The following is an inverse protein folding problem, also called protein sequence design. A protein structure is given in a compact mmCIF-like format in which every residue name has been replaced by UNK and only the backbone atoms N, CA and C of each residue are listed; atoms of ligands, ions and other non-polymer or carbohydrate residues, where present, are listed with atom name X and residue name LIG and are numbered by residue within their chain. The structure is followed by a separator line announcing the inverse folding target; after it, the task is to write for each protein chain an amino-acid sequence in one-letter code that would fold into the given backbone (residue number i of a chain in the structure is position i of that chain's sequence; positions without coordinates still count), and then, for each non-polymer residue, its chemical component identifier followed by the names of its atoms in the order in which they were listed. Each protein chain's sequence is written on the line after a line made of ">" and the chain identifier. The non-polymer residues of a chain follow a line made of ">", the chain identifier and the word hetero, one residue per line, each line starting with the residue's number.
data_IF_836415415499
#
_entry.id   IF_836415415499
#
_cell.length_a   1.000
_cell.length_b   1.000
_cell.length_c   1.000
_cell.angle_alpha   90.00
_cell.angle_beta   90.00
_cell.angle_gamma   90.00
#
_symmetry.space_group_name_H-M   'P 1'
#
loop_
_entity.id
_entity.type
_entity.pdbx_description
1 polymer ?
#
# COMPACT_ATOMS: atom_id res chain seq x y z
N UNK A 1 -25.89 -16.06 59.34
CA UNK A 1 -26.72 -15.39 58.22
C UNK A 1 -26.46 -13.88 57.52
N UNK A 2 -25.43 -13.30 57.88
CA UNK A 2 -25.43 -11.84 57.34
C UNK A 2 -24.36 -11.78 56.06
N UNK A 3 -23.28 -13.54 56.23
CA UNK A 3 -22.50 -13.52 55.05
C UNK A 3 -22.89 -13.97 53.70
N UNK A 4 -24.26 -14.56 53.97
CA UNK A 4 -24.71 -15.07 52.61
C UNK A 4 -25.50 -13.96 51.86
N UNK A 5 -25.51 -12.52 52.51
CA UNK A 5 -26.34 -11.57 52.13
C UNK A 5 -25.12 -10.77 50.95
N UNK A 6 -24.17 -10.71 51.55
CA UNK A 6 -22.76 -9.92 51.11
C UNK A 6 -22.10 -11.02 49.65
N UNK A 7 -22.52 -12.47 49.76
CA UNK A 7 -22.22 -13.00 48.59
C UNK A 7 -23.28 -12.97 47.36
N UNK A 8 -24.31 -12.48 47.46
CA UNK A 8 -25.70 -12.14 46.50
C UNK A 8 -25.79 -11.16 46.23
N UNK A 9 -24.93 -10.19 46.91
CA UNK A 9 -25.09 -8.69 46.19
C UNK A 9 -23.82 -8.83 45.40
N UNK A 10 -22.55 -9.26 45.79
CA UNK A 10 -21.29 -9.35 44.83
C UNK A 10 -21.49 -10.59 43.36
N UNK A 11 -22.13 -11.11 43.52
CA UNK A 11 -22.83 -12.14 42.34
C UNK A 11 -23.38 -11.69 41.26
N UNK A 12 -24.64 -10.53 42.09
CA UNK A 12 -25.33 -9.81 41.31
C UNK A 12 -24.59 -8.53 40.52
N UNK A 13 -23.76 -7.86 41.51
CA UNK A 13 -22.87 -7.15 40.89
C UNK A 13 -22.33 -7.64 39.67
N UNK A 14 -21.84 -8.22 39.85
CA UNK A 14 -20.94 -9.46 38.47
C UNK A 14 -21.66 -9.07 37.22
N UNK A 15 -22.77 -10.16 37.83
CA UNK A 15 -23.37 -10.09 36.00
C UNK A 15 -23.63 -8.96 35.76
N UNK A 16 -24.38 -7.85 36.55
CA UNK A 16 -24.70 -6.76 36.06
C UNK A 16 -23.74 -5.78 35.32
N UNK A 17 -22.48 -6.12 36.20
CA UNK A 17 -21.02 -5.50 35.01
C UNK A 17 -20.87 -6.71 33.71
N UNK A 18 -20.66 -7.98 34.08
CA UNK A 18 -20.62 -8.61 33.00
C UNK A 18 -21.63 -8.60 31.59
N UNK A 19 -23.09 -8.57 31.95
CA UNK A 19 -24.30 -7.40 31.11
C UNK A 19 -24.16 -6.62 30.59
N UNK A 20 -23.84 -5.37 31.30
CA UNK A 20 -23.13 -3.69 31.12
C UNK A 20 -21.69 -4.17 29.66
N UNK A 21 -20.90 -4.85 30.04
CA UNK A 21 -20.05 -5.12 29.43
C UNK A 21 -20.16 -5.45 28.16
N UNK A 22 -20.92 -6.99 27.96
CA UNK A 22 -21.30 -7.43 26.85
C UNK A 22 -21.73 -6.17 25.84
N UNK A 23 -22.60 -5.75 26.69
CA UNK A 23 -23.51 -4.87 25.85
C UNK A 23 -23.00 -3.75 25.09
N UNK A 24 -22.17 -3.35 26.34
CA UNK A 24 -21.13 -1.97 24.99
C UNK A 24 -20.33 -2.74 24.13
N UNK A 25 -20.19 -3.91 24.25
CA UNK A 25 -19.37 -4.53 23.41
C UNK A 25 -19.71 -4.43 21.97
N UNK A 26 -20.92 -5.21 22.13
CA UNK A 26 -22.18 -5.73 21.25
C UNK A 26 -22.28 -4.46 20.55
N UNK A 27 -22.74 -3.32 21.20
CA UNK A 27 -22.95 -1.77 20.93
C UNK A 27 -21.84 -0.91 19.93
N UNK A 28 -20.79 -1.36 20.54
CA UNK A 28 -19.89 -1.09 19.52
C UNK A 28 -19.16 -1.87 18.25
N UNK A 29 -19.56 -3.28 18.29
CA UNK A 29 -19.49 -3.91 17.11
C UNK A 29 -20.56 -3.34 15.61
N UNK A 30 -21.95 -3.49 16.51
CA UNK A 30 -23.22 -3.07 15.57
C UNK A 30 -22.44 -1.64 15.08
N UNK A 31 -22.44 -0.90 15.66
CA UNK A 31 -21.86 1.14 15.20
C UNK A 31 -21.02 0.70 14.06
N UNK A 32 -19.38 0.06 14.49
CA UNK A 32 -18.51 -0.27 13.87
C UNK A 32 -19.08 -0.64 12.27
N UNK A 33 -19.52 -1.95 12.40
CA UNK A 33 -20.11 -2.60 11.47
C UNK A 33 -21.09 -1.95 10.53
N UNK A 34 -21.82 -1.20 11.08
CA UNK A 34 -23.13 -0.07 10.19
C UNK A 34 -22.56 1.16 9.36
N UNK A 35 -21.43 1.65 10.00
CA UNK A 35 -20.40 2.86 9.30
C UNK A 35 -19.64 2.20 8.40
N UNK A 36 -19.20 0.63 8.35
CA UNK A 36 -18.36 0.25 7.44
C UNK A 36 -18.95 -0.16 6.03
N UNK A 37 -19.93 -0.38 6.10
CA UNK A 37 -21.07 -0.87 5.44
C UNK A 37 -21.87 0.31 4.73
N UNK A 38 -22.33 1.63 5.63
CA UNK A 38 -22.26 2.96 4.76
C UNK A 38 -21.66 3.81 3.76
N UNK A 39 -20.48 2.86 4.88
CA UNK A 39 -18.87 3.88 3.67
C UNK A 39 -18.73 3.17 2.00
N UNK A 40 -18.90 1.83 2.32
CA UNK A 40 -18.52 0.88 0.82
C UNK A 40 -20.28 1.50 -0.09
N UNK A 41 -21.03 1.54 0.60
CA UNK A 41 -22.49 1.85 -0.35
C UNK A 41 -22.26 3.56 -0.58
N UNK A 42 -22.14 4.16 0.20
CA UNK A 42 -21.55 5.95 -0.48
C UNK A 42 -20.41 6.01 -1.29
N UNK A 43 -19.44 5.21 -1.10
CA UNK A 43 -18.26 5.64 -2.17
C UNK A 43 -18.12 4.26 -3.20
N UNK A 44 -18.96 3.59 -3.67
CA UNK A 44 -18.70 2.43 -4.02
C UNK A 44 -18.19 2.62 -5.65
N UNK A 45 -19.17 4.06 -6.04
CA UNK A 45 -18.74 4.45 -7.50
C UNK A 45 -17.47 5.39 -7.65
N UNK A 46 -16.91 6.12 -6.86
CA UNK A 46 -16.09 6.75 -7.03
C UNK A 46 -14.58 5.98 -6.62
N UNK A 47 -14.77 4.83 -5.94
CA UNK A 47 -13.83 3.68 -5.80
C UNK A 47 -14.02 2.80 -7.09
N UNK A 48 -14.86 2.65 -7.85
CA UNK A 48 -14.88 1.72 -9.43
C UNK A 48 -13.83 2.54 -9.89
N UNK A 49 -14.55 3.85 -10.40
CA UNK A 49 -14.19 4.54 -11.23
C UNK A 49 -12.27 4.92 -11.04
N UNK A 50 -12.08 5.27 -9.67
CA UNK A 50 -10.49 5.31 -9.26
C UNK A 50 -9.65 4.42 -9.60
N UNK A 51 -10.08 3.04 -9.04
CA UNK A 51 -9.67 2.21 -9.15
C UNK A 51 -9.64 1.75 -11.29
N UNK A 52 -10.81 1.84 -12.00
CA UNK A 52 -10.31 2.12 -12.93
C UNK A 52 -9.26 2.87 -13.83
N UNK A 53 -9.74 3.99 -13.95
CA UNK A 53 -8.70 5.29 -13.81
C UNK A 53 -7.21 5.49 -13.39
N UNK A 54 -6.78 4.59 -12.07
CA UNK A 54 -5.70 4.46 -12.17
C UNK A 54 -4.65 3.25 -12.29
N UNK A 55 -5.51 2.20 -12.81
CA UNK A 55 -5.11 1.32 -14.02
C UNK A 55 -4.81 1.75 -14.87
N UNK A 56 -5.93 2.44 -16.01
CA UNK A 56 -5.38 3.08 -17.30
C UNK A 56 -4.15 3.85 -17.49
N UNK A 57 -4.29 5.23 -16.33
CA UNK A 57 -3.31 5.79 -15.92
C UNK A 57 -1.86 4.87 -16.05
N UNK A 58 -1.72 4.05 -15.02
CA UNK A 58 -0.53 2.80 -14.92
C UNK A 58 -0.19 2.73 -16.44
N UNK A 59 -1.24 1.38 -16.82
CA UNK A 59 -0.92 1.27 -18.14
C UNK A 59 -0.79 2.15 -19.23
N UNK A 60 -0.64 3.43 -19.19
CA UNK A 60 -0.43 4.79 -19.95
C UNK A 60 0.92 5.25 -19.86
N UNK A 61 1.36 5.31 -18.50
CA UNK A 61 2.83 5.61 -17.99
C UNK A 61 3.96 4.56 -18.06
N UNK A 62 3.51 3.23 -18.30
CA UNK A 62 4.84 2.45 -18.12
C UNK A 62 4.61 1.59 -19.73
N UNK A 63 3.53 1.57 -20.36
CA UNK A 63 3.47 1.16 -21.32
C UNK A 63 3.64 1.94 -22.70
N UNK A 64 3.06 2.85 -22.45
CA UNK A 64 2.25 4.02 -23.80
C UNK A 64 3.98 5.45 -23.76
N UNK A 65 3.86 5.52 -22.85
CA UNK A 65 4.84 6.72 -22.64
C UNK A 65 6.36 6.54 -21.98
N UNK A 66 7.40 7.27 -22.88
CA UNK A 66 8.54 6.76 -22.74
C UNK A 66 9.31 7.31 -21.45
N UNK A 67 8.53 7.92 -20.30
CA UNK A 67 9.23 8.38 -19.49
C UNK A 67 10.07 7.54 -18.85
N UNK A 68 9.52 6.19 -18.32
CA UNK A 68 10.22 5.28 -17.74
C UNK A 68 11.63 4.58 -18.21
N UNK A 69 11.75 4.65 -19.51
CA UNK A 69 12.62 4.36 -20.30
C UNK A 69 14.03 4.78 -19.79
N UNK A 70 14.39 5.88 -19.16
CA UNK A 70 15.54 6.01 -18.56
C UNK A 70 15.80 5.30 -17.08
N UNK A 71 15.28 4.94 -16.45
CA UNK A 71 14.91 3.82 -15.09
C UNK A 71 16.00 2.91 -14.74
N UNK A 72 16.12 2.63 -16.11
CA UNK A 72 17.12 1.41 -16.26
C UNK A 72 18.09 1.66 -17.36
N UNK A 73 19.31 1.35 -16.85
CA UNK A 73 20.41 1.61 -17.99
C UNK A 73 20.42 -0.25 -18.72
N UNK A 74 20.89 -0.21 -19.33
CA UNK A 74 21.39 -1.21 -20.64
C UNK A 74 23.01 -1.88 -20.15
N UNK A 75 23.11 -2.89 -19.54
CA UNK A 75 24.02 -3.47 -19.15
C UNK A 75 25.22 -3.34 -20.35
N UNK A 76 26.59 -3.21 -20.28
CA UNK A 76 27.64 -2.64 -21.30
C UNK A 76 27.86 -4.11 -21.81
N UNK A 77 27.76 -5.45 -21.66
CA UNK A 77 28.15 -6.90 -21.88
C UNK A 77 27.21 -7.34 -21.75
N UNK A 78 25.71 -7.20 -22.19
CA UNK A 78 24.55 -8.03 -22.02
C UNK A 78 24.71 -9.50 -21.96
N UNK A 79 25.14 -9.88 -23.30
CA UNK A 79 25.40 -11.09 -23.36
C UNK A 79 26.38 -12.27 -22.66
N UNK A 80 26.98 -11.58 -22.52
CA UNK A 80 28.25 -12.08 -21.22
C UNK A 80 27.61 -12.48 -19.95
N UNK A 81 26.98 -10.98 -19.25
CA UNK A 81 26.05 -11.19 -18.33
C UNK A 81 25.14 -12.32 -17.94
N UNK A 82 24.27 -12.42 -19.12
CA UNK A 82 23.14 -13.43 -19.61
C UNK A 82 23.84 -15.05 -20.00
N UNK A 83 24.83 -15.25 -19.86
CA UNK A 83 25.76 -16.17 -19.85
C UNK A 83 26.44 -17.01 -19.12
N UNK A 84 26.52 -15.95 -18.23
CA UNK A 84 26.99 -16.36 -17.05
C UNK A 84 25.82 -16.65 -16.15
N UNK A 85 24.98 -15.77 -15.82
CA UNK A 85 23.73 -16.05 -15.14
C UNK A 85 22.77 -17.43 -15.79
N UNK A 86 23.41 -18.13 -16.94
CA UNK A 86 22.86 -19.13 -17.21
C UNK A 86 23.85 -20.16 -16.58
N UNK A 87 25.22 -20.35 -16.87
CA UNK A 87 26.06 -21.03 -16.52
C UNK A 87 26.06 -21.67 -15.26
N UNK A 88 25.35 -20.62 -14.55
CA UNK A 88 25.66 -20.35 -13.16
C UNK A 88 24.15 -21.13 -12.68
N UNK A 89 22.79 -21.77 -13.53
CA UNK A 89 21.71 -21.97 -12.82
C UNK A 89 21.37 -21.12 -11.82
N UNK A 90 21.30 -19.64 -11.80
CA UNK A 90 20.76 -19.04 -10.91
C UNK A 90 19.05 -18.98 -11.13
N UNK A 91 18.31 -19.30 -10.08
CA UNK A 91 17.30 -19.47 -10.22
C UNK A 91 16.53 -17.96 -9.95
N UNK A 92 15.03 -17.94 -10.61
CA UNK A 92 14.41 -16.71 -10.03
C UNK A 92 14.25 -16.48 -8.58
N UNK A 93 14.42 -14.76 -8.53
CA UNK A 93 14.89 -14.59 -7.36
C UNK A 93 15.31 -13.18 -6.98
N UNK A 94 15.71 -12.28 -5.95
CA UNK A 94 16.39 -11.79 -5.62
C UNK A 94 17.44 -11.68 -4.77
N UNK A 95 18.32 -11.14 -5.46
CA UNK A 95 20.02 -11.84 -4.68
C UNK A 95 20.40 -10.21 -4.68
N UNK A 96 21.61 -10.10 -3.22
CA UNK A 96 22.32 -9.02 -2.99
C UNK A 96 23.94 -9.28 -3.13
N UNK A 97 24.61 -8.34 -3.59
CA UNK A 97 26.01 -8.89 -3.53
C UNK A 97 27.24 -8.11 -3.29
N UNK A 98 27.87 -8.14 -2.20
CA UNK A 98 28.39 -9.11 -1.70
C UNK A 98 27.41 -9.63 -1.03
N UNK A 99 27.46 -10.94 -0.39
CA UNK A 99 26.11 -11.45 0.64
C UNK A 99 27.02 -12.71 1.77
N UNK A 100 26.99 -12.41 2.71
CA UNK A 100 27.66 -13.62 4.01
C UNK A 100 26.37 -14.38 3.52
N UNK A 101 27.29 -15.69 3.96
CA UNK A 101 25.99 -16.87 4.20
C UNK A 101 25.36 -17.01 5.40
N UNK A 102 25.91 -15.89 7.07
CA UNK A 102 25.53 -16.10 7.87
C UNK A 102 26.05 -14.65 8.32
N UNK A 103 24.83 -14.02 9.58
CA UNK A 103 24.82 -12.98 9.47
C UNK A 103 25.90 -12.50 10.77
N UNK A 104 26.73 -13.48 10.97
CA UNK A 104 27.26 -13.75 12.36
C UNK A 104 28.76 -12.95 11.35
N UNK A 105 28.98 -13.33 9.81
CA UNK A 105 29.72 -13.15 9.43
C UNK A 105 29.94 -12.21 9.00
N UNK A 106 29.21 -11.25 9.17
CA UNK A 106 29.02 -9.71 7.99
C UNK A 106 30.17 -9.00 8.31
N UNK A 107 30.64 -8.75 9.28
CA UNK A 107 31.92 -8.23 9.78
C UNK A 107 32.99 -8.83 9.99
N UNK A 108 32.88 -10.02 9.24
CA UNK A 108 34.27 -10.68 9.32
C UNK A 108 35.10 -10.18 8.23
N UNK A 109 36.25 -10.02 8.02
CA UNK A 109 37.69 -9.63 7.32
C UNK A 109 37.59 -9.93 5.95
N UNK A 110 37.11 -11.02 5.26
CA UNK A 110 36.43 -11.46 4.18
C UNK A 110 35.68 -10.98 3.64
N UNK A 111 34.72 -10.81 4.29
CA UNK A 111 33.38 -9.87 3.97
C UNK A 111 33.30 -8.57 3.68
N UNK A 112 34.25 -7.99 4.70
CA UNK A 112 34.14 -6.42 4.98
C UNK A 112 35.42 -6.06 3.44
N UNK A 113 36.32 -7.03 2.69
CA UNK A 113 36.98 -6.92 2.40
C UNK A 113 36.23 -6.73 0.73
N UNK A 114 35.55 -8.17 0.67
CA UNK A 114 34.72 -8.23 -0.67
C UNK A 114 33.37 -6.75 -0.70
N UNK A 115 32.96 -6.39 0.36
CA UNK A 115 32.04 -5.14 0.35
C UNK A 115 33.20 -4.34 -0.20
N UNK A 116 34.09 -3.92 0.26
CA UNK A 116 34.96 -2.49 0.21
C UNK A 116 35.78 -2.73 -1.40
N UNK A 117 35.90 -3.76 -1.79
CA UNK A 117 36.44 -3.68 -2.81
C UNK A 117 35.89 -3.88 -4.29
N UNK A 118 34.09 -4.82 -3.89
CA UNK A 118 33.51 -4.27 -4.79
C UNK A 118 33.35 -5.28 -6.24
N UNK A 119 32.86 -5.30 -6.91
CA UNK A 119 31.75 -4.81 -7.32
C UNK A 119 30.11 -5.11 -6.63
N UNK A 120 29.36 -4.34 -5.49
CA UNK A 120 28.27 -4.61 -5.16
C UNK A 120 26.52 -4.13 -5.79
N UNK A 121 26.00 -4.79 -5.60
CA UNK A 121 24.78 -4.43 -6.12
C UNK A 121 23.65 -5.60 -5.52
N UNK A 122 22.42 -4.94 -6.53
CA UNK A 122 21.21 -5.96 -6.46
C UNK A 122 21.10 -6.89 -7.71
N UNK A 123 20.80 -8.39 -7.78
CA UNK A 123 20.35 -8.58 -8.63
C UNK A 123 19.03 -9.48 -8.90
N UNK A 124 18.06 -9.40 -9.67
CA UNK A 124 16.66 -9.38 -10.03
C UNK A 124 16.64 -10.35 -11.05
N UNK A 125 16.30 -11.66 -10.68
CA UNK A 125 16.27 -12.75 -11.73
C UNK A 125 14.74 -13.14 -11.73
N UNK A 126 13.80 -12.76 -13.08
CA UNK A 126 12.80 -12.80 -12.76
C UNK A 126 12.72 -14.49 -13.97
N UNK A 127 11.07 -15.05 -13.70
CA UNK A 127 10.70 -16.01 -14.79
C UNK A 127 9.84 -15.36 -15.68
N UNK A 128 9.36 -16.01 -16.87
CA UNK A 128 8.52 -14.81 -17.78
C UNK A 128 6.88 -14.97 -17.03
N UNK A 129 6.75 -13.58 -17.69
CA UNK A 129 5.51 -12.99 -16.77
C UNK A 129 4.63 -13.55 -17.22
N UNK A 130 3.46 -13.92 -16.66
CA UNK A 130 2.07 -14.26 -16.80
C UNK A 130 1.55 -12.78 -16.72
N UNK A 131 1.35 -11.92 -17.73
CA UNK A 131 0.72 -10.74 -18.12
C UNK A 131 -0.68 -10.55 -17.87
N UNK A 132 -1.55 -11.90 -17.80
CA UNK A 132 -3.14 -11.43 -17.15
C UNK A 132 -3.44 -11.50 -16.29
N UNK A 133 -2.39 -12.39 -15.06
CA UNK A 133 -2.43 -12.55 -13.86
C UNK A 133 -1.76 -10.90 -13.26
N UNK A 134 -0.82 -10.41 -13.61
CA UNK A 134 0.16 -9.51 -13.42
C UNK A 134 -0.98 -8.35 -13.66
N UNK A 135 -1.77 -8.18 -14.73
CA UNK A 135 -2.91 -6.97 -14.52
C UNK A 135 -4.30 -7.19 -13.98
N UNK A 136 -4.16 -8.30 -13.47
CA UNK A 136 -5.65 -8.72 -12.70
C UNK A 136 -4.51 -8.48 -11.20
N UNK A 137 -3.55 -8.58 -10.73
CA UNK A 137 -3.14 -8.25 -9.62
C UNK A 137 -3.04 -6.72 -9.47
N UNK A 138 -2.73 -6.02 -10.53
CA UNK A 138 -2.39 -4.25 -10.57
C UNK A 138 -3.94 -3.88 -10.34
N UNK A 139 -4.87 -4.49 -10.84
CA UNK A 139 -6.24 -3.84 -10.51
C UNK A 139 -6.45 -3.99 -9.23
N UNK A 140 -6.16 -5.41 -8.54
CA UNK A 140 -6.83 -5.74 -6.91
C UNK A 140 -5.92 -4.90 -6.24
N UNK A 141 -4.49 -4.05 -6.60
CA UNK A 141 -3.68 -3.24 -5.58
C UNK A 141 -4.52 -2.00 -5.93
N UNK A 142 -5.09 -1.94 -6.79
CA UNK A 142 -5.52 -0.13 -6.89
C UNK A 142 -6.99 -0.24 -6.26
N UNK A 143 -7.71 -1.20 -6.35
CA UNK A 143 -8.79 -1.57 -5.99
C UNK A 143 -8.77 -1.33 -4.18
N UNK A 144 -7.77 -2.14 -3.59
CA UNK A 144 -7.44 -1.83 -2.51
C UNK A 144 -7.21 -0.55 -1.74
N UNK A 145 -6.23 -0.11 -1.94
CA UNK A 145 -5.59 1.07 -1.81
C UNK A 145 -6.43 2.57 -2.18
N UNK A 146 -7.53 2.27 -3.12
CA UNK A 146 -8.18 3.09 -3.52
C UNK A 146 -9.52 2.65 -2.54
N UNK A 147 -9.88 2.06 -2.34
CA UNK A 147 -10.73 1.38 -1.04
C UNK A 147 -10.32 2.22 0.31
N UNK A 148 -8.76 1.74 0.84
CA UNK A 148 -8.53 2.35 1.87
C UNK A 148 -8.52 3.89 1.94
N UNK A 149 -7.87 4.58 0.85
CA UNK A 149 -8.01 6.04 0.40
C UNK A 149 -9.58 6.19 0.97
N UNK A 150 -10.31 5.82 0.15
CA UNK A 150 -12.07 6.54 -0.10
C UNK A 150 -12.75 6.60 1.58
N UNK A 151 -11.87 5.18 2.40
CA UNK A 151 -12.30 5.21 3.82
C UNK A 151 -11.57 5.67 4.54
N UNK A 152 -10.30 5.99 4.95
CA UNK A 152 -9.86 7.16 5.76
C UNK A 152 -10.43 8.74 4.86
N UNK A 153 -10.78 9.10 3.53
CA UNK A 153 -11.25 10.11 3.30
C UNK A 153 -12.76 10.46 4.02
N UNK A 154 -13.45 9.00 3.79
CA UNK A 154 -14.70 9.19 4.43
C UNK A 154 -14.45 9.50 6.09
N UNK A 155 -13.77 9.04 7.25
CA UNK A 155 -13.23 9.10 8.21
C UNK A 155 -13.56 10.89 8.32
N UNK A 156 -12.49 11.04 7.56
CA UNK A 156 -11.74 12.49 8.29
C UNK A 156 -12.61 13.70 7.81
N UNK A 157 -13.64 13.66 6.32
CA UNK A 157 -14.78 14.42 6.03
C UNK A 157 -16.13 14.38 6.65
N UNK A 158 -16.54 13.16 7.10
CA UNK A 158 -17.37 12.74 7.95
C UNK A 158 -18.85 13.14 7.04
N UNK A 159 -19.21 12.23 6.48
CA UNK A 159 -20.29 12.24 5.68
C UNK A 159 -21.87 12.66 6.69
N UNK A 160 -22.63 13.64 6.88
CA UNK A 160 -23.94 13.79 7.64
C UNK A 160 -23.32 15.81 8.76
N UNK A 161 -21.79 16.00 8.72
CA UNK A 161 -21.94 17.26 8.80
C UNK A 161 -22.27 18.31 7.93
N UNK A 162 -22.53 19.44 8.28
CA UNK A 162 -22.92 20.28 7.07
C UNK A 162 -22.31 20.77 5.84
N UNK A 163 -22.57 20.86 4.76
CA UNK A 163 -22.19 20.76 3.12
C UNK A 163 -20.76 20.03 3.35
N UNK A 164 -20.20 18.92 3.30
CA UNK A 164 -18.52 18.91 3.15
C UNK A 164 -17.57 19.22 1.51
N UNK A 165 -17.04 20.36 1.74
CA UNK A 165 -16.29 21.31 0.53
C UNK A 165 -16.24 20.45 -0.39
N UNK A 166 -15.95 21.01 -1.64
CA UNK A 166 -15.01 20.10 -2.37
C UNK A 166 -13.44 19.73 -2.29
N UNK A 167 -13.24 21.17 -1.84
CA UNK A 167 -11.90 21.65 -1.26
C UNK A 167 -11.06 20.76 -0.34
N UNK A 168 -11.88 20.46 0.38
CA UNK A 168 -11.61 19.79 1.84
C UNK A 168 -11.73 18.03 1.32
N UNK A 169 -12.79 17.61 0.70
CA UNK A 169 -12.35 16.29 0.13
C UNK A 169 -10.90 15.82 -0.69
N UNK A 170 -10.89 16.99 -2.25
CA UNK A 170 -9.74 16.81 -2.67
C UNK A 170 -8.29 16.67 -2.14
N UNK A 171 -8.27 17.97 -0.63
CA UNK A 171 -6.97 17.65 -0.48
C UNK A 171 -6.98 16.62 0.53
N UNK A 172 -7.73 15.94 1.79
CA UNK A 172 -7.52 14.47 2.32
C UNK A 172 -7.16 13.16 1.05
N UNK A 173 -7.87 13.17 0.49
CA UNK A 173 -7.98 12.19 -0.73
C UNK A 173 -6.73 12.50 -1.30
N UNK A 174 -6.58 13.91 -2.29
CA UNK A 174 -5.28 13.98 -3.01
C UNK A 174 -3.77 13.58 -2.33
N UNK A 175 -3.82 14.28 -0.75
CA UNK A 175 -3.03 14.17 -0.15
C UNK A 175 -2.50 12.36 0.16
N UNK A 176 -3.16 11.81 1.02
CA UNK A 176 -3.22 10.41 1.44
C UNK A 176 -3.24 9.89 0.21
N UNK A 177 -3.26 9.93 -1.18
CA UNK A 177 -2.63 9.61 -2.59
C UNK A 177 -1.38 9.87 -3.22
N UNK A 178 -1.28 10.75 -2.94
CA UNK A 178 0.23 11.57 -3.14
C UNK A 178 1.19 10.37 -1.83
N UNK A 179 0.84 10.51 -0.98
CA UNK A 179 1.61 10.18 -0.08
C UNK A 179 1.76 8.58 -0.05
N UNK A 180 0.68 7.60 -0.16
CA UNK A 180 0.51 6.46 -0.91
C UNK A 180 1.22 6.21 -2.14
N UNK A 181 1.38 6.91 -3.15
CA UNK A 181 2.09 6.54 -4.50
C UNK A 181 2.96 6.89 -4.59
N UNK A 182 3.64 8.29 -4.08
CA UNK A 182 4.79 9.12 -4.71
C UNK A 182 5.48 8.91 -3.87
N UNK A 183 5.44 8.13 -2.21
CA UNK A 183 6.66 8.16 -1.66
C UNK A 183 7.39 6.21 -1.06
N UNK A 184 6.37 5.64 -2.11
CA UNK A 184 6.53 4.37 -1.70
C UNK A 184 8.17 3.63 -1.60
N UNK A 185 8.53 4.19 -3.07
CA UNK A 185 9.98 3.80 -3.35
C UNK A 185 10.90 4.74 -3.18
N UNK A 186 10.90 6.05 -1.99
CA UNK A 186 11.97 7.22 -1.65
C UNK A 186 12.69 6.55 -1.21
N UNK A 187 12.84 5.74 0.27
CA UNK A 187 13.28 5.06 1.11
C UNK A 187 14.34 4.05 0.35
N UNK A 188 14.02 3.25 -0.84
CA UNK A 188 14.15 2.52 -0.86
C UNK A 188 15.75 2.99 -2.25
N UNK A 189 15.32 4.21 -2.26
CA UNK A 189 16.26 5.40 -3.10
C UNK A 189 17.76 5.29 -2.24
N UNK A 190 17.43 5.63 -1.00
CA UNK A 190 17.94 6.34 -0.13
C UNK A 190 19.29 5.39 0.72
N UNK A 191 18.98 3.74 0.26
CA UNK A 191 19.24 2.88 0.30
C UNK A 191 20.55 1.98 -1.08
N UNK A 192 19.90 1.96 -2.46
CA UNK A 192 19.82 1.59 -3.47
C UNK A 192 19.78 2.64 -4.73
N UNK A 193 20.82 2.35 -5.41
CA UNK A 193 20.73 3.25 -6.49
C UNK A 193 19.83 3.44 -7.37
N UNK A 194 18.61 3.41 -7.03
CA UNK A 194 17.35 3.48 -8.04
C UNK A 194 17.28 4.78 -8.07
N UNK A 195 16.46 5.17 -9.48
CA UNK A 195 16.60 6.22 -10.32
C UNK A 195 14.67 6.03 -9.82
N UNK A 196 14.00 7.69 -9.19
CA UNK A 196 12.64 7.12 -8.74
C UNK A 196 11.66 8.02 -8.76
N UNK A 197 12.00 9.27 -9.92
CA UNK A 197 11.63 10.77 -9.68
C UNK A 197 10.37 10.76 -10.77
N UNK A 198 10.46 9.42 -12.03
CA UNK A 198 9.07 9.42 -12.69
C UNK A 198 8.06 8.57 -11.75
N UNK A 199 8.50 7.69 -11.21
CA UNK A 199 7.12 7.16 -10.00
C UNK A 199 6.71 7.70 -9.00
N UNK A 200 7.94 9.26 -8.68
CA UNK A 200 6.74 10.16 -7.72
C UNK A 200 6.54 10.88 -8.42
N UNK A 201 6.51 11.36 -9.67
CA UNK A 201 5.60 12.20 -10.88
C UNK A 201 4.38 11.39 -10.71
N UNK A 202 4.48 10.24 -11.16
CA UNK A 202 3.52 9.20 -11.84
C UNK A 202 2.53 9.88 -10.53
N UNK A 203 2.72 9.28 -9.18
CA UNK A 203 2.19 9.09 -7.70
C UNK A 203 1.43 10.37 -7.53
N UNK A 204 2.41 11.69 -7.90
CA UNK A 204 1.48 12.94 -7.88
C UNK A 204 0.37 13.09 -8.79
N UNK A 205 0.61 12.52 -10.30
CA UNK A 205 -0.70 12.84 -10.68
C UNK A 205 -1.61 11.92 -10.45
N UNK A 206 -1.47 10.50 -9.96
CA UNK A 206 -2.73 9.74 -9.12
C UNK A 206 -3.34 10.44 -7.91
N UNK A 207 -2.51 11.08 -7.35
CA UNK A 207 -3.21 11.51 -6.44
C UNK A 207 -3.86 13.00 -6.50
N UNK A 208 -3.62 13.55 -7.64
CA UNK A 208 -4.42 14.45 -7.98
C UNK A 208 -5.28 14.30 -8.75
N UNK A 209 -5.44 13.33 -9.39
CA UNK A 209 -6.42 12.44 -9.96
C UNK A 209 -7.77 12.00 -9.21
N UNK A 210 -7.21 10.82 -8.12
CA UNK A 210 -7.94 10.05 -7.29
C UNK A 210 -8.58 11.10 -6.33
N UNK A 211 -8.13 12.45 -5.97
CA UNK A 211 -8.55 13.67 -5.44
C UNK A 211 -10.28 14.00 -5.88
N UNK A 212 -10.07 14.42 -7.66
CA UNK A 212 -10.78 15.17 -8.20
C UNK A 212 -11.78 14.13 -8.28
N UNK A 213 -11.58 12.88 -8.15
CA UNK A 213 -12.47 11.87 -8.53
C UNK A 213 -13.24 11.79 -7.29
N UNK A 214 -12.88 11.38 -6.17
CA UNK A 214 -13.36 11.18 -4.69
C UNK A 214 -14.19 12.68 -4.67
N UNK A 215 -14.02 13.89 -4.81
CA UNK A 215 -14.20 15.48 -4.49
C UNK A 215 -15.38 15.54 -5.34
N UNK A 216 -15.43 15.01 -6.42
CA UNK A 216 -16.39 15.27 -7.80
C UNK A 216 -17.72 14.54 -7.46
N UNK A 217 -17.35 13.16 -6.90
CA UNK A 217 -18.70 12.12 -6.65
C UNK A 217 -18.75 12.24 -5.16
N UNK A 218 -18.65 12.69 -4.55
CA UNK A 218 -18.73 12.97 -2.90
C UNK A 218 -20.20 13.27 -2.85
N UNK A 219 -20.96 14.14 -3.30
CA UNK A 219 -22.15 14.62 -3.30
C UNK A 219 -23.44 13.23 -3.86
N UNK A 220 -23.03 12.52 -4.13
CA UNK A 220 -23.75 11.38 -4.15
C UNK A 220 -23.59 10.06 -3.21
N UNK A 221 -22.53 10.49 -2.55
CA UNK A 221 -22.96 9.45 -1.37
C UNK A 221 -23.06 10.26 -0.19
N UNK A 222 -24.36 11.10 -0.35
CA UNK A 222 -25.13 11.23 0.83
C UNK A 222 -26.37 11.26 0.92
#
# INVERSE_FOLDING_TARGET
>A
MWLRRLAAVGWIRGCFNAAARRRSHNLHSDFTQSHFMEFLIDLWLPILIGTFVLFMLSFIFWAVLPHHFGDHKKVPNEDALMDFLRSQNIPAGNYIYPCPDKASEQHSKENVEKYTTGPRGLLDVYEMPNMPLNMAKTIGYFFVTVTTIGYITHVACQPGAAEVDFMRVFRVAGTISILTYATSNVLHRVWFRKRVWTEILDGVVYGLVLGLIFASFWKYAA
#
